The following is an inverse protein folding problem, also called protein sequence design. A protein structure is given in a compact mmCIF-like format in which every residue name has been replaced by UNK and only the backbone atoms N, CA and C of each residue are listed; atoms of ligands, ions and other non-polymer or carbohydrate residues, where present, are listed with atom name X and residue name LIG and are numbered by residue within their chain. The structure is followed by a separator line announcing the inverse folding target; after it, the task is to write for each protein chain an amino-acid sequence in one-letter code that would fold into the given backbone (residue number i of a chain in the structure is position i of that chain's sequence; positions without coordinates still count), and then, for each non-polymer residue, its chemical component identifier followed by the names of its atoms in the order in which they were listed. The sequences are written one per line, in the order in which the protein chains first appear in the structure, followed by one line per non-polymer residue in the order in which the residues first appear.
data_IF_940139809428
#
_entry.id   IF_940139809428
#
_cell.length_a   1.000
_cell.length_b   1.000
_cell.length_c   1.000
_cell.angle_alpha   90.00
_cell.angle_beta   90.00
_cell.angle_gamma   90.00
#
_symmetry.space_group_name_H-M   'P 1'
#
loop_
_entity.id
_entity.type
_entity.pdbx_description
1 polymer ?
#
# COMPACT_ATOMS: atom_id res chain seq x y z
N UNK A 1 3.72 8.62 9.03
CA UNK A 1 3.40 9.96 9.98
C UNK A 1 1.38 10.26 9.46
N UNK A 2 1.04 10.66 11.08
CA UNK A 2 -0.36 10.60 11.34
C UNK A 2 -0.46 12.16 11.46
N UNK A 3 -1.50 12.74 10.98
CA UNK A 3 -1.80 13.96 11.18
C UNK A 3 -3.53 14.29 11.84
N UNK A 4 -3.77 14.70 12.83
CA UNK A 4 -4.93 15.14 13.40
C UNK A 4 -5.47 16.33 12.94
N UNK A 5 -7.00 15.98 12.42
CA UNK A 5 -7.51 17.26 11.80
C UNK A 5 -8.78 17.64 12.70
N UNK A 6 -8.91 17.22 13.03
CA UNK A 6 -10.36 17.53 14.15
C UNK A 6 -10.83 15.63 15.08
N UNK A 7 -11.38 16.37 16.26
CA UNK A 7 -12.42 15.17 16.74
C UNK A 7 -13.79 15.78 16.96
N UNK A 8 -14.64 14.32 17.18
CA UNK A 8 -15.89 14.63 16.96
C UNK A 8 -16.30 13.77 17.99
N UNK A 9 -17.48 14.45 18.70
CA UNK A 9 -17.39 13.57 20.08
C UNK A 9 -19.06 12.79 19.71
N UNK A 10 -19.16 11.58 19.62
CA UNK A 10 -20.56 10.81 19.81
C UNK A 10 -20.64 9.68 21.20
N UNK A 11 -21.34 10.32 21.72
CA UNK A 11 -21.47 10.11 23.17
C UNK A 11 -20.46 10.20 24.10
N UNK A 12 -20.34 9.15 24.68
CA UNK A 12 -18.75 9.35 25.61
C UNK A 12 -17.45 8.62 24.94
N UNK A 13 -17.28 8.53 23.44
CA UNK A 13 -16.86 8.27 22.14
C UNK A 13 -16.10 9.66 21.46
N UNK A 14 -14.76 10.12 21.26
CA UNK A 14 -14.02 10.88 20.88
C UNK A 14 -13.49 10.12 19.25
N UNK A 15 -14.19 10.70 18.64
CA UNK A 15 -13.64 10.02 17.16
C UNK A 15 -12.75 10.80 16.59
N UNK A 16 -12.04 10.99 16.07
CA UNK A 16 -10.70 10.98 15.19
C UNK A 16 -10.55 11.57 14.06
N UNK A 17 -10.73 12.40 13.42
CA UNK A 17 -10.20 12.20 11.62
C UNK A 17 -9.20 12.99 11.71
N UNK A 18 -8.50 11.94 10.77
CA UNK A 18 -6.73 11.98 10.40
C UNK A 18 -6.68 12.11 8.85
N UNK A 19 -4.89 12.53 8.76
CA UNK A 19 -4.39 12.26 7.16
C UNK A 19 -3.57 11.24 7.55
N UNK A 20 -3.02 10.59 6.81
CA UNK A 20 -1.64 9.77 7.08
C UNK A 20 -1.14 9.74 5.56
N UNK A 21 0.49 9.89 6.05
CA UNK A 21 1.33 9.28 5.19
C UNK A 21 2.41 8.20 5.88
N UNK A 22 2.40 6.95 4.71
CA UNK A 22 3.17 5.97 4.87
C UNK A 22 4.16 6.12 4.38
N UNK A 23 5.35 5.17 4.37
CA UNK A 23 6.86 4.85 3.47
C UNK A 23 7.51 4.41 4.24
N UNK A 24 8.28 3.46 2.71
CA UNK A 24 9.40 2.55 3.40
C UNK A 24 10.39 3.69 3.45
N UNK A 25 10.33 5.00 3.30
CA UNK A 25 12.30 6.04 3.04
C UNK A 25 12.61 5.83 1.79
N UNK A 26 12.24 4.81 0.93
CA UNK A 26 12.51 4.71 -0.45
C UNK A 26 11.69 5.91 -1.59
N UNK A 27 11.11 4.23 -2.37
CA UNK A 27 10.32 5.02 -3.46
C UNK A 27 8.75 4.67 -3.09
N UNK A 28 8.30 3.81 -2.09
CA UNK A 28 6.52 3.27 -1.35
C UNK A 28 6.47 4.57 -0.60
N UNK A 29 5.12 5.19 -1.45
CA UNK A 29 4.48 6.44 -0.51
C UNK A 29 3.24 6.31 -0.62
N UNK A 30 1.76 6.20 0.52
CA UNK A 30 1.05 6.16 0.44
C UNK A 30 -0.05 7.06 1.37
N UNK A 31 -0.35 7.89 0.81
CA UNK A 31 -1.29 9.19 1.45
C UNK A 31 -2.69 8.71 1.64
N UNK A 32 -3.39 8.93 2.68
CA UNK A 32 -4.81 8.76 3.41
C UNK A 32 -5.42 9.60 4.19
N UNK A 33 -6.12 10.43 3.39
CA UNK A 33 -7.13 11.76 3.72
C UNK A 33 -8.32 10.89 4.49
N UNK A 34 -8.76 10.01 4.55
CA UNK A 34 -10.00 9.16 5.32
C UNK A 34 -9.88 8.23 6.41
N UNK A 35 -8.78 9.06 7.27
CA UNK A 35 -8.61 8.24 8.49
C UNK A 35 -9.46 8.57 9.66
N UNK A 36 -10.17 7.79 10.08
CA UNK A 36 -11.57 8.13 11.02
C UNK A 36 -10.85 6.57 11.70
N UNK A 37 -10.72 6.84 13.28
CA UNK A 37 -10.43 5.82 14.30
C UNK A 37 -11.50 6.53 15.77
N UNK A 38 -11.71 5.89 16.70
CA UNK A 38 -11.86 5.68 18.09
C UNK A 38 -11.06 5.49 19.12
N UNK A 39 -10.16 6.45 19.92
CA UNK A 39 -9.17 6.51 20.70
C UNK A 39 -9.61 6.93 22.53
N UNK A 40 -9.90 6.09 23.11
CA UNK A 40 -9.43 6.70 24.62
C UNK A 40 -7.93 6.21 25.47
N UNK A 41 -7.93 7.25 26.15
CA UNK A 41 -6.91 7.03 26.76
C UNK A 41 -6.55 5.67 27.74
N UNK A 42 -5.11 4.95 27.53
CA UNK A 42 -5.87 3.91 28.05
C UNK A 42 -6.07 2.43 27.36
N UNK A 43 -6.47 2.47 25.92
CA UNK A 43 -6.94 2.08 24.97
C UNK A 43 -5.69 1.08 24.40
N UNK A 44 -5.07 -0.13 24.72
CA UNK A 44 -3.84 -0.63 24.38
C UNK A 44 -3.89 -1.06 22.86
N UNK A 45 -2.77 -0.58 22.26
CA UNK A 45 -2.44 -0.50 20.67
C UNK A 45 -2.26 -2.04 20.34
N UNK A 46 -3.05 -3.08 20.35
CA UNK A 46 -2.67 -4.42 20.43
C UNK A 46 -3.33 -4.53 18.93
N UNK A 47 -2.40 -5.41 17.67
CA UNK A 47 -2.88 -5.45 16.48
C UNK A 47 -3.33 -7.28 16.58
N UNK A 48 -4.87 -7.42 16.62
CA UNK A 48 -5.35 -8.97 16.77
C UNK A 48 -5.38 -8.77 15.12
N UNK A 49 -5.33 -10.17 14.16
CA UNK A 49 -5.54 -10.56 12.94
C UNK A 49 -7.10 -10.98 13.06
N UNK A 50 -7.83 -11.60 14.02
CA UNK A 50 -9.17 -12.13 14.06
C UNK A 50 -10.56 -10.14 14.40
N UNK A 51 -10.25 -9.62 15.52
CA UNK A 51 -10.57 -8.98 15.82
C UNK A 51 -9.98 -7.17 14.91
N UNK A 52 -11.38 -6.90 14.52
CA UNK A 52 -10.94 -5.36 14.04
C UNK A 52 -10.62 -4.87 15.11
N UNK A 53 -9.58 -3.26 15.10
CA UNK A 53 -9.49 -2.85 15.87
C UNK A 53 -8.67 -1.66 14.74
N UNK A 54 -9.43 -0.59 14.84
CA UNK A 54 -9.32 0.96 13.94
C UNK A 54 -8.06 0.84 13.76
N UNK A 55 -7.28 1.39 14.59
CA UNK A 55 -5.92 2.14 14.36
C UNK A 55 -5.12 0.90 13.79
N UNK A 56 -5.11 0.03 14.61
CA UNK A 56 -3.75 -0.96 14.49
C UNK A 56 -4.43 -1.47 13.18
N UNK A 57 -5.60 -1.90 12.63
CA UNK A 57 -5.60 -2.27 11.42
C UNK A 57 -5.06 -1.60 10.48
N UNK A 58 -5.30 -0.52 10.42
CA UNK A 58 -4.96 0.78 9.64
C UNK A 58 -3.94 0.90 9.44
N UNK A 59 -3.10 0.72 10.87
CA UNK A 59 -1.55 0.43 10.63
C UNK A 59 -0.99 -0.75 9.89
N UNK A 60 -1.76 -2.17 10.14
CA UNK A 60 -1.48 -3.23 9.81
C UNK A 60 -1.55 -3.01 8.11
N UNK A 61 -2.25 -2.70 7.32
CA UNK A 61 -3.27 -2.42 6.23
C UNK A 61 -1.87 -2.36 5.22
N UNK A 62 -1.68 -0.61 5.75
CA UNK A 62 -0.41 -0.07 5.00
C UNK A 62 1.43 -0.56 5.64
N UNK A 63 1.40 -1.04 6.41
CA UNK A 63 2.52 -1.98 6.55
C UNK A 63 2.54 -3.25 5.50
N UNK A 64 1.36 -3.98 5.14
CA UNK A 64 0.91 -5.00 4.16
C UNK A 64 1.53 -4.35 2.91
N UNK A 65 0.53 -3.10 2.59
CA UNK A 65 1.26 -2.70 0.89
C UNK A 65 2.55 -2.43 0.92
N UNK A 66 3.15 -2.20 1.54
CA UNK A 66 4.92 -1.85 1.94
C UNK A 66 5.51 -2.80 1.42
N UNK A 67 4.94 -3.87 2.51
CA UNK A 67 5.68 -5.27 2.65
C UNK A 67 5.45 -5.61 1.11
N UNK A 68 4.39 -5.81 0.30
CA UNK A 68 3.98 -6.33 -0.55
C UNK A 68 4.93 -5.85 -1.51
N UNK A 69 5.01 -4.66 -1.55
CA UNK A 69 6.00 -4.15 -2.79
C UNK A 69 7.69 -4.14 -2.81
N UNK A 70 7.67 -4.10 -1.16
CA UNK A 70 9.46 -4.78 -0.98
C UNK A 70 9.51 -6.21 -1.94
N UNK A 71 8.59 -6.99 -0.97
CA UNK A 71 8.71 -8.08 -1.74
C UNK A 71 9.03 -8.69 -3.30
N UNK A 72 8.29 -7.78 -3.82
CA UNK A 72 7.53 -7.83 -5.49
C UNK A 72 9.29 -7.06 -6.03
N UNK A 73 10.36 -7.08 -5.25
CA UNK A 73 11.62 -6.14 -5.98
C UNK A 73 12.55 -7.29 -6.02
N UNK A 74 12.09 -8.31 -5.50
CA UNK A 74 12.82 -9.56 -5.25
C UNK A 74 12.19 -10.54 -5.87
N UNK A 75 11.00 -10.71 -6.16
CA UNK A 75 10.10 -12.24 -7.20
C UNK A 75 8.72 -11.75 -7.75
N UNK A 76 8.84 -11.79 -8.52
CA UNK A 76 7.65 -11.67 -9.40
C UNK A 76 6.30 -12.30 -8.96
N UNK A 77 5.13 -11.41 -8.07
CA UNK A 77 4.20 -11.29 -7.79
C UNK A 77 4.23 -12.23 -5.56
N UNK A 78 5.29 -12.10 -5.84
CA UNK A 78 5.85 -12.11 -4.22
C UNK A 78 5.14 -11.78 -3.36
N UNK A 79 4.80 -10.54 -3.17
CA UNK A 79 4.24 -9.91 -2.38
C UNK A 79 2.40 -10.03 -2.53
N UNK A 80 2.14 -10.93 -3.21
CA UNK A 80 0.59 -11.32 -2.69
C UNK A 80 -0.01 -11.82 -2.01
N UNK A 81 0.84 -12.64 -1.20
CA UNK A 81 0.40 -12.54 0.35
C UNK A 81 -0.16 -12.06 1.20
N UNK A 82 0.83 -10.86 1.09
CA UNK A 82 0.74 -9.27 1.88
C UNK A 82 -0.43 -8.56 0.95
N UNK A 83 -0.64 -8.52 0.10
CA UNK A 83 -1.42 -7.98 -0.83
C UNK A 83 -3.07 -8.53 -0.53
N UNK A 84 -3.21 -9.98 -0.02
CA UNK A 84 -4.40 -10.71 0.08
C UNK A 84 -4.25 -9.75 2.01
N UNK A 85 -3.57 -10.32 2.72
CA UNK A 85 -3.93 -9.53 3.86
C UNK A 85 -4.62 -8.43 4.22
N UNK A 86 -3.88 -7.42 3.27
CA UNK A 86 -4.46 -6.39 3.08
C UNK A 86 -5.49 -6.23 2.62
N UNK A 87 -5.92 -6.73 1.96
CA UNK A 87 -7.38 -6.71 1.74
C UNK A 87 -8.15 -7.48 2.15
N UNK A 88 -8.13 -8.44 3.23
CA UNK A 88 -8.66 -9.30 4.31
C UNK A 88 -9.25 -7.87 5.97
N UNK A 89 -7.84 -7.16 5.86
CA UNK A 89 -8.41 -5.94 6.96
C UNK A 89 -9.10 -4.72 6.12
N UNK A 90 -9.10 -4.51 4.87
CA UNK A 90 -10.12 -3.02 4.63
C UNK A 90 -11.18 -3.69 4.18
N UNK A 91 -11.91 -5.52 4.23
CA UNK A 91 -12.84 -5.62 3.76
C UNK A 91 -13.46 -5.35 5.60
N UNK A 92 -12.79 -6.25 6.18
CA UNK A 92 -12.94 -5.95 7.75
C UNK A 92 -13.14 -4.65 8.27
N UNK A 93 -12.72 -3.83 7.79
CA UNK A 93 -12.70 -2.48 8.60
C UNK A 93 -13.61 -1.33 7.29
N UNK A 94 -14.28 -2.18 5.97
CA UNK A 94 -15.33 -1.56 5.08
C UNK A 94 -16.97 -2.41 6.04
N UNK A 95 -17.00 -3.61 6.89
CA UNK A 95 -17.97 -3.80 7.74
C UNK A 95 -17.94 -3.10 8.92
N UNK A 96 -16.94 -2.28 9.49
CA UNK A 96 -17.14 -1.85 10.91
C UNK A 96 -17.86 -0.57 11.51
N UNK A 97 -18.21 0.00 12.42
CA UNK A 97 -18.70 0.81 12.42
C UNK A 97 -17.95 2.19 12.17
N UNK A 98 -16.51 1.90 12.05
CA UNK A 98 -15.69 3.08 11.27
C UNK A 98 -15.40 2.90 9.95
N UNK A 99 -16.25 2.44 9.28
CA UNK A 99 -15.99 2.10 7.47
C UNK A 99 -15.64 3.25 6.92
N UNK A 100 -15.30 4.29 7.06
CA UNK A 100 -14.93 5.50 6.87
C UNK A 100 -13.96 5.15 6.08
N UNK A 101 -13.48 5.53 4.35
CA UNK A 101 -12.05 5.33 3.60
C UNK A 101 -12.03 4.04 3.55
N UNK A 102 -12.29 2.97 3.79
CA UNK A 102 -12.28 1.34 3.74
C UNK A 102 -12.66 0.64 2.23
N UNK A 103 -13.45 1.50 1.74
CA UNK A 103 -14.12 1.33 0.33
C UNK A 103 -12.73 1.71 -0.87
N UNK A 104 -12.62 2.97 -0.87
CA UNK A 104 -11.28 3.50 -0.94
C UNK A 104 -10.01 2.61 -1.10
N UNK A 105 -9.82 1.52 0.05
CA UNK A 105 -8.37 1.08 0.37
C UNK A 105 -8.61 -0.05 -0.44
N UNK A 106 -10.07 -1.02 -0.46
CA UNK A 106 -10.43 -2.06 -1.44
C UNK A 106 -9.94 -1.82 -2.78
N UNK A 107 -10.30 -0.83 -3.32
CA UNK A 107 -10.11 -0.52 -4.22
C UNK A 107 -8.21 -0.26 -4.75
N UNK A 108 -7.73 0.49 -3.84
CA UNK A 108 -6.61 0.48 -4.08
C UNK A 108 -5.80 -0.97 -3.88
N UNK A 109 -6.13 -1.57 -2.88
CA UNK A 109 -5.65 -2.46 -3.05
C UNK A 109 -5.84 -3.69 -4.26
N UNK A 110 -7.35 -3.69 -4.44
CA UNK A 110 -7.69 -4.71 -5.67
C UNK A 110 -6.72 -3.88 -6.99
N UNK A 111 -6.59 -3.06 -7.26
CA UNK A 111 -5.84 -2.30 -8.27
C UNK A 111 -4.28 -2.53 -8.17
N UNK A 112 -3.56 -2.40 -7.20
CA UNK A 112 -2.27 -3.25 -7.01
C UNK A 112 -2.01 -4.95 -7.15
N UNK A 113 -3.01 -5.16 -6.89
CA UNK A 113 -2.70 -6.57 -6.89
C UNK A 113 -3.35 -7.16 -8.37
N UNK A 114 -4.01 -6.41 -9.22
CA UNK A 114 -4.08 -6.31 -11.05
C UNK A 114 -3.63 -5.66 -11.91
N UNK A 115 -2.35 -4.98 -11.21
CA UNK A 115 -1.63 -4.27 -12.09
C UNK A 115 -0.10 -4.93 -12.22
N UNK A 116 -0.20 -5.73 -12.81
CA UNK A 116 1.16 -7.14 -13.41
C UNK A 116 2.24 -5.75 -14.18
N UNK A 117 1.70 -5.25 -14.47
CA UNK A 117 2.37 -4.52 -15.09
C UNK A 117 3.68 -3.59 -14.42
N UNK A 118 2.73 -2.97 -13.49
CA UNK A 118 3.69 -2.28 -12.65
C UNK A 118 4.50 -2.98 -11.59
N UNK A 119 3.88 -4.07 -11.45
CA UNK A 119 4.83 -5.04 -10.18
C UNK A 119 5.99 -5.40 -11.15
N UNK A 120 5.62 -6.05 -12.35
CA UNK A 120 6.57 -6.66 -13.94
C UNK A 120 7.89 -5.72 -13.80
N UNK A 121 7.70 -4.37 -13.96
CA UNK A 121 8.51 -3.03 -13.98
C UNK A 121 9.32 -2.88 -13.22
N UNK A 122 8.75 -2.72 -11.60
CA UNK A 122 9.13 -2.71 -10.08
C UNK A 122 10.41 -3.73 -10.11
N UNK A 123 10.09 -4.95 -10.55
CA UNK A 123 10.82 -5.96 -10.66
C UNK A 123 12.57 -5.78 -11.33
N UNK A 124 12.30 -5.90 -12.10
CA UNK A 124 12.52 -5.45 -13.49
C UNK A 124 13.81 -3.96 -13.51
N UNK A 125 13.06 -2.90 -12.53
CA UNK A 125 13.92 -1.94 -11.93
C UNK A 125 15.09 -2.44 -11.24
N UNK A 126 14.36 -3.24 -9.60
CA UNK A 126 15.81 -3.62 -8.86
C UNK A 126 16.96 -4.96 -9.34
N UNK A 127 16.05 -5.25 -10.48
CA UNK A 127 17.15 -6.51 -10.97
C UNK A 127 18.05 -5.42 -12.03
N UNK A 128 18.05 -4.41 -12.43
CA UNK A 128 18.89 -3.41 -13.48
C UNK A 128 19.21 -2.83 -12.08
N UNK A 129 19.34 -2.57 -11.10
CA UNK A 129 20.31 -1.98 -10.25
C UNK A 129 20.88 -2.41 -9.52
N UNK A 130 20.93 -4.01 -9.16
CA UNK A 130 21.87 -5.26 -8.82
C UNK A 130 23.02 -5.84 -9.91
N UNK A 131 22.45 -5.39 -11.17
CA UNK A 131 23.17 -6.03 -12.24
C UNK A 131 24.12 -5.28 -12.59
N UNK A 132 23.91 -3.53 -12.81
CA UNK A 132 24.43 -2.53 -12.71
C UNK A 132 26.01 -1.97 -11.87
N UNK A 133 25.29 -2.54 -10.44
CA UNK A 133 26.49 -2.75 -9.43
C UNK A 133 27.56 -3.77 -10.03
N UNK A 134 26.85 -4.49 -10.20
CA UNK A 134 27.44 -5.94 -10.53
C UNK A 134 28.76 -5.63 -11.93
N UNK A 135 28.64 -4.67 -12.66
CA UNK A 135 28.98 -4.44 -14.03
C UNK A 135 28.41 -5.22 -15.54
N UNK A 136 27.33 -5.66 -15.33
CA UNK A 136 26.82 -6.78 -16.47
C UNK A 136 25.84 -6.05 -17.20
N UNK A 137 26.05 -4.80 -17.99
CA UNK A 137 25.52 -3.51 -18.70
C UNK A 137 24.67 -4.28 -19.64
N UNK A 138 24.85 -5.17 -20.49
CA UNK A 138 24.34 -5.92 -21.66
C UNK A 138 22.95 -6.30 -20.74
N UNK A 139 22.55 -7.03 -19.91
CA UNK A 139 21.37 -6.98 -18.75
C UNK A 139 21.20 -6.07 -18.35
N UNK A 140 21.76 -5.22 -18.13
CA UNK A 140 21.30 -3.98 -17.52
C UNK A 140 20.00 -3.22 -18.50
N UNK A 141 20.73 -3.21 -19.67
CA UNK A 141 19.93 -3.11 -20.86
C UNK A 141 18.50 -3.69 -21.00
N UNK A 142 18.62 -4.63 -20.52
CA UNK A 142 17.36 -5.82 -21.43
C UNK A 142 16.42 -5.43 -19.89
N UNK A 143 17.08 -5.43 -19.13
CA UNK A 143 16.22 -5.72 -17.46
C UNK A 143 15.38 -3.76 -17.99
N UNK A 144 16.01 -2.59 -18.29
CA UNK A 144 15.48 -1.24 -18.37
C UNK A 144 14.32 -1.75 -19.34
N UNK A 145 14.66 -2.90 -20.94
CA UNK A 145 13.56 -2.55 -21.50
C UNK A 145 11.97 -3.13 -21.02
N UNK A 146 12.66 -4.34 -19.77
CA UNK A 146 11.48 -5.09 -19.10
C UNK A 146 10.98 -4.42 -18.34
N UNK A 147 11.55 -3.09 -18.12
CA UNK A 147 10.88 -2.26 -16.96
C UNK A 147 9.82 -1.48 -17.60
N UNK A 148 10.32 -0.90 -19.44
CA UNK A 148 9.36 -0.09 -20.00
C UNK A 148 8.14 -0.90 -19.87
N UNK A 149 8.76 -1.97 -20.97
CA UNK A 149 6.97 -2.99 -21.58
C UNK A 149 6.35 -3.20 -20.32
N UNK A 150 6.83 -3.33 -18.94
CA UNK A 150 5.99 -3.45 -18.23
C UNK A 150 5.29 -2.48 -17.59
N UNK A 151 5.98 -0.82 -17.67
CA UNK A 151 5.28 0.51 -17.58
C UNK A 151 3.69 0.65 -18.76
N UNK A 152 4.63 0.18 -19.59
CA UNK A 152 3.53 0.37 -20.90
C UNK A 152 2.02 -0.75 -20.81
N UNK A 153 2.44 -2.16 -20.28
CA UNK A 153 1.19 -3.05 -20.06
C UNK A 153 0.47 -2.33 -18.80
N UNK A 154 1.06 -1.58 -17.76
CA UNK A 154 0.84 -0.42 -16.69
C UNK A 154 -0.60 0.07 -17.45
N UNK A 155 0.14 1.00 -18.04
CA UNK A 155 -0.97 2.67 -18.41
C UNK A 155 -1.99 2.05 -19.81
N UNK A 156 -1.76 0.79 -19.94
CA UNK A 156 -2.95 0.23 -20.73
C UNK A 156 -4.11 -0.41 -20.23
N UNK A 157 -3.45 -0.97 -19.30
CA UNK A 157 -4.43 -2.21 -18.80
C UNK A 157 -5.11 -1.19 -17.24
N UNK A 158 -4.40 -0.65 -16.93
CA UNK A 158 -5.14 0.72 -15.68
C UNK A 158 -5.34 1.90 -15.38
N UNK A 159 -5.07 2.47 -16.75
CA UNK A 159 -4.81 3.49 -17.19
C UNK A 159 -3.12 4.91 -16.27
N UNK A 160 -3.95 5.90 -16.37
CA UNK A 160 -3.29 6.58 -14.92
C UNK A 160 -4.10 6.83 -14.10
N UNK A 161 -3.26 5.81 -13.39
CA UNK A 161 -4.17 5.88 -11.75
C UNK A 161 -2.62 6.42 -10.99
N UNK A 162 -3.39 7.32 -10.19
CA UNK A 162 -2.13 8.23 -8.97
C UNK A 162 -1.27 7.16 -8.48
N UNK A 163 -1.25 5.70 -8.29
CA UNK A 163 -0.61 5.21 -7.90
C UNK A 163 0.72 5.00 -8.90
N UNK A 164 0.42 4.57 -10.22
CA UNK A 164 1.24 4.40 -11.38
C UNK A 164 2.12 5.63 -11.40
N UNK A 165 1.35 7.16 -11.29
CA UNK A 165 2.25 8.30 -11.22
C UNK A 165 3.03 8.05 -10.19
N UNK A 166 3.21 7.75 -9.10
CA UNK A 166 4.88 8.12 -8.34
C UNK A 166 5.84 6.93 -8.55
N UNK A 167 5.74 6.62 -9.57
CA UNK A 167 6.44 5.32 -10.25
C UNK A 167 7.54 6.33 -11.39
N UNK A 168 6.88 7.33 -11.83
CA UNK A 168 7.16 8.31 -12.89
C UNK A 168 7.92 9.38 -12.37
#
# INVERSE_FOLDING_TARGET
QIIFEGVTQKGNESIYNCQALFSNGADLRYFDKGVQFFYNSGTSLYYDHVLFEPITSFLAYYAHLILAGEIDTYEFNGGNSSLELSRDIALRGSSSDYRKGWGSRITLVDNLNRNLGLRKARLAWYVALDLLRDGNLDEVINELNNMLDGLEESFQNVGRDSHTQYFL
#
